data_IF_517128039751
#
_entry.id   IF_517128039751
#
_cell.length_a   1.000
_cell.length_b   1.000
_cell.length_c   1.000
_cell.angle_alpha   90.00
_cell.angle_beta   90.00
_cell.angle_gamma   90.00
#
_symmetry.space_group_name_H-M   'P 1'
#
loop_
_entity.id
_entity.type
_entity.pdbx_description
1 polymer ?
#
# COMPACT_ATOMS: atom_id res chain seq x y z
N UNK A 1 -0.17 4.33 -21.25
CA UNK A 1 0.37 4.43 -20.02
C UNK A 1 1.36 4.99 -21.03
N UNK A 2 2.58 5.43 -19.53
CA UNK A 2 3.85 5.84 -19.60
C UNK A 2 5.22 4.91 -20.23
N UNK A 3 4.45 3.61 -19.39
CA UNK A 3 5.64 2.27 -19.03
C UNK A 3 5.46 1.73 -20.47
N UNK A 4 6.39 0.93 -20.57
CA UNK A 4 6.59 -0.16 -21.86
C UNK A 4 6.21 -1.24 -21.89
N UNK A 5 6.35 -1.99 -20.72
CA UNK A 5 5.60 -3.22 -20.40
C UNK A 5 5.35 -3.55 -18.70
N UNK A 6 3.95 -4.09 -18.70
CA UNK A 6 3.44 -4.10 -17.84
C UNK A 6 3.18 -5.62 -17.48
N UNK A 7 3.16 -6.41 -16.41
CA UNK A 7 2.66 -7.35 -15.41
C UNK A 7 1.53 -7.25 -14.68
N UNK A 8 0.67 -8.53 -14.53
CA UNK A 8 -0.50 -8.29 -13.37
C UNK A 8 -0.10 -9.38 -12.94
N UNK A 9 -0.76 -9.40 -11.92
CA UNK A 9 -0.44 -10.54 -10.50
C UNK A 9 -1.59 -10.55 -9.84
N UNK A 10 -2.28 -11.37 -10.29
CA UNK A 10 -3.90 -11.66 -9.53
C UNK A 10 -3.64 -12.78 -8.72
N UNK A 11 -3.37 -11.90 -7.07
CA UNK A 11 -3.12 -12.89 -5.80
C UNK A 11 -4.68 -12.79 -4.92
N UNK A 12 -5.18 -13.74 -4.47
CA UNK A 12 -6.50 -13.37 -3.68
C UNK A 12 -5.79 -13.34 -2.21
N UNK A 13 -6.60 -13.09 -1.32
CA UNK A 13 -6.50 -13.40 0.36
C UNK A 13 -5.33 -14.28 0.65
N UNK A 14 -4.40 -14.77 1.50
CA UNK A 14 -3.51 -15.42 2.21
C UNK A 14 -2.91 -16.14 0.89
N UNK A 15 -2.85 -16.01 -0.46
CA UNK A 15 -1.84 -16.86 -1.53
C UNK A 15 -0.54 -16.07 -1.41
N UNK A 16 -0.22 -15.48 -0.53
CA UNK A 16 1.45 -14.86 -0.24
C UNK A 16 1.75 -13.78 -1.27
N UNK A 17 1.00 -13.16 -1.90
CA UNK A 17 1.16 -11.83 -2.30
C UNK A 17 2.57 -11.13 -1.79
N UNK A 18 2.60 -10.47 -0.90
CA UNK A 18 3.63 -9.93 -0.10
C UNK A 18 5.44 -10.58 0.24
N UNK A 19 4.61 -11.93 0.55
CA UNK A 19 6.17 -13.03 -0.04
C UNK A 19 6.29 -12.96 -1.16
N UNK A 20 5.52 -13.41 -2.25
CA UNK A 20 6.14 -13.58 -3.63
C UNK A 20 6.91 -11.98 -3.73
N UNK A 21 6.06 -11.03 -3.92
CA UNK A 21 6.69 -9.47 -3.96
C UNK A 21 7.86 -9.52 -3.23
N UNK A 22 8.59 -9.52 -2.09
CA UNK A 22 9.70 -9.63 -1.60
C UNK A 22 10.50 -10.69 -2.15
N UNK A 23 10.18 -11.41 -2.86
CA UNK A 23 11.10 -12.76 -3.14
C UNK A 23 11.26 -12.27 -4.67
N UNK A 24 10.62 -12.17 -5.54
CA UNK A 24 10.75 -11.35 -6.67
C UNK A 24 11.66 -9.76 -6.75
N UNK A 25 11.85 -9.07 -6.01
CA UNK A 25 12.28 -7.99 -5.24
C UNK A 25 14.22 -8.41 -5.17
N UNK A 26 14.14 -9.50 -4.07
CA UNK A 26 14.98 -10.15 -3.88
C UNK A 26 15.71 -10.48 -4.98
N UNK A 27 15.30 -11.40 -5.83
CA UNK A 27 15.55 -12.27 -6.88
C UNK A 27 16.07 -11.14 -8.03
N UNK A 28 15.36 -10.02 -8.51
CA UNK A 28 15.91 -9.26 -9.48
C UNK A 28 16.94 -8.46 -8.81
N UNK A 29 17.22 -8.05 -8.03
CA UNK A 29 18.16 -7.53 -7.03
C UNK A 29 19.64 -8.14 -6.95
N UNK A 30 19.55 -9.55 -6.47
CA UNK A 30 20.58 -10.23 -6.14
C UNK A 30 21.00 -10.48 -7.86
N UNK A 31 20.34 -10.94 -8.84
CA UNK A 31 20.87 -11.21 -9.98
C UNK A 31 20.92 -10.24 -10.90
N UNK A 32 20.93 -8.80 -10.61
CA UNK A 32 21.85 -7.73 -10.78
C UNK A 32 20.81 -7.39 -12.39
N UNK A 33 19.28 -8.12 -12.26
CA UNK A 33 18.34 -7.43 -12.92
C UNK A 33 18.19 -6.13 -13.61
N UNK A 34 18.23 -5.57 -12.09
CA UNK A 34 18.09 -3.97 -11.68
C UNK A 34 18.97 -3.83 -10.82
N UNK A 35 19.23 -2.55 -10.57
CA UNK A 35 19.93 -1.84 -9.33
C UNK A 35 18.75 -2.07 -8.44
N UNK A 36 18.01 -1.30 -8.55
CA UNK A 36 17.02 -0.87 -7.71
C UNK A 36 15.42 -1.16 -7.99
N UNK A 37 14.71 -1.60 -6.93
CA UNK A 37 13.29 -1.82 -7.40
C UNK A 37 12.36 -0.66 -6.39
N UNK A 38 11.72 -0.35 -6.90
CA UNK A 38 10.45 0.72 -6.61
C UNK A 38 9.32 0.52 -6.28
N UNK A 39 8.73 0.26 -4.77
CA UNK A 39 8.26 -1.10 -4.25
C UNK A 39 6.79 0.23 -3.92
N UNK A 40 6.03 0.34 -4.37
CA UNK A 40 4.55 0.86 -4.03
C UNK A 40 3.50 -0.35 -3.22
N UNK A 41 2.99 0.75 -2.49
CA UNK A 41 1.69 0.39 -2.02
C UNK A 41 0.61 1.50 -1.79
N UNK A 42 -0.84 0.74 -2.18
CA UNK A 42 -1.85 1.93 -1.83
C UNK A 42 -1.81 1.67 -0.29
N UNK A 43 -1.73 1.63 0.38
CA UNK A 43 -1.83 1.47 2.16
C UNK A 43 -0.57 1.25 2.45
N UNK A 44 -0.09 1.97 4.02
CA UNK A 44 1.16 1.66 4.82
C UNK A 44 1.49 0.70 5.15
N UNK A 45 0.10 -0.23 5.78
CA UNK A 45 0.66 -1.51 6.14
C UNK A 45 0.27 -2.57 5.02
N UNK A 46 -0.04 -2.59 3.96
CA UNK A 46 0.66 -3.53 2.98
C UNK A 46 2.04 -3.18 2.77
N UNK A 47 2.79 -1.98 2.62
CA UNK A 47 4.03 -1.41 2.22
C UNK A 47 5.17 -2.31 3.62
N UNK A 48 4.06 -2.07 4.88
CA UNK A 48 5.18 -2.64 6.04
C UNK A 48 5.33 -4.25 5.89
N UNK A 49 4.39 -4.93 5.70
CA UNK A 49 3.79 -6.22 5.37
C UNK A 49 5.08 -6.59 4.29
N UNK A 50 5.68 -6.05 3.30
CA UNK A 50 6.69 -6.59 2.21
C UNK A 50 8.23 -6.07 2.75
N UNK A 51 8.10 -4.79 3.50
CA UNK A 51 9.46 -4.05 4.13
C UNK A 51 9.91 -4.91 4.95
N UNK A 52 9.07 -5.55 6.00
CA UNK A 52 9.37 -6.56 7.07
C UNK A 52 10.09 -8.21 6.54
N UNK A 53 9.34 -8.18 5.27
CA UNK A 53 10.22 -9.74 4.22
C UNK A 53 11.45 -9.61 3.34
N UNK A 54 11.42 -8.10 3.03
CA UNK A 54 12.50 -7.94 2.65
C UNK A 54 14.04 -7.84 3.39
N UNK A 55 13.82 -7.31 4.68
CA UNK A 55 14.24 -7.04 5.91
C UNK A 55 14.68 -8.54 6.15
N UNK A 56 13.48 -9.68 6.60
CA UNK A 56 14.42 -11.11 6.95
C UNK A 56 15.09 -11.54 5.45
N UNK A 57 14.74 -10.97 4.38
CA UNK A 57 15.92 -11.51 3.13
C UNK A 57 17.59 -10.59 2.84
N UNK A 58 17.56 -9.88 3.75
CA UNK A 58 18.60 -8.92 4.26
C UNK A 58 18.86 -8.07 2.46
N UNK A 59 17.61 -7.56 2.35
CA UNK A 59 17.29 -6.36 1.04
C UNK A 59 17.33 -5.56 1.65
N UNK A 60 18.74 -4.56 1.32
CA UNK A 60 18.99 -3.07 1.64
C UNK A 60 17.40 -2.33 1.44
N UNK A 61 16.96 -2.04 2.49
CA UNK A 61 15.57 -1.31 1.83
C UNK A 61 15.32 0.20 2.75
N UNK A 62 14.85 0.75 1.89
CA UNK A 62 14.32 2.24 2.15
C UNK A 62 12.99 2.52 2.02
N UNK A 63 12.81 3.15 3.67
CA UNK A 63 11.09 3.70 3.31
C UNK A 63 11.31 5.02 3.52
N UNK A 64 10.27 5.56 2.45
CA UNK A 64 9.67 7.11 2.37
C UNK A 64 8.19 7.04 3.06
N UNK A 65 8.10 7.93 4.14
CA UNK A 65 6.84 7.89 4.66
C UNK A 65 6.42 9.02 5.35
N UNK A 66 5.16 9.70 5.52
CA UNK A 66 5.31 10.61 6.52
C UNK A 66 5.70 11.00 7.99
N UNK A 67 6.22 11.76 8.20
CA UNK A 67 7.05 11.45 9.83
C UNK A 67 5.82 11.42 10.67
N UNK A 68 4.24 11.49 10.82
CA UNK A 68 3.19 11.16 11.76
C UNK A 68 3.56 9.52 11.89
N UNK A 69 3.29 8.81 11.03
CA UNK A 69 3.57 7.72 10.46
C UNK A 69 4.59 6.41 11.33
N UNK A 70 5.54 7.06 11.11
CA UNK A 70 6.85 6.87 12.00
C UNK A 70 7.00 6.80 13.33
N UNK A 71 5.82 7.81 13.92
CA UNK A 71 5.80 7.59 15.30
C UNK A 71 5.24 6.47 15.87
N UNK A 72 4.54 6.47 15.15
CA UNK A 72 3.42 5.07 15.61
C UNK A 72 4.45 3.50 15.11
N UNK A 73 5.09 3.23 15.07
CA UNK A 73 5.45 1.81 14.49
C UNK A 73 6.31 1.00 15.06
N UNK A 74 7.46 1.50 16.33
CA UNK A 74 8.63 0.96 17.27
C UNK A 74 9.42 -0.13 16.35
N UNK A 75 9.67 0.39 15.28
CA UNK A 75 10.76 -0.68 14.57
C UNK A 75 12.50 -0.27 14.40
N UNK A 76 12.68 -1.44 14.80
CA UNK A 76 14.45 -2.04 15.14
C UNK A 76 15.20 -0.94 13.94
N UNK A 77 16.17 -0.31 14.66
CA UNK A 77 16.70 1.06 14.15
C UNK A 77 18.15 0.51 12.84
N UNK A 78 18.21 -0.85 13.00
CA UNK A 78 19.81 -1.54 11.92
C UNK A 78 19.12 -1.44 10.59
N UNK A 79 17.93 -1.41 10.37
CA UNK A 79 17.67 -1.61 8.79
C UNK A 79 16.67 -0.79 7.89
N UNK A 80 15.91 0.19 8.24
CA UNK A 80 14.74 1.26 8.06
C UNK A 80 15.58 2.36 8.08
N UNK A 81 16.06 3.17 6.83
CA UNK A 81 16.30 4.76 7.06
C UNK A 81 14.89 5.40 6.46
N UNK A 82 14.05 5.40 8.06
CA UNK A 82 12.80 5.53 8.07
C UNK A 82 12.22 6.87 7.81
N UNK A 83 12.84 7.99 7.89
CA UNK A 83 12.64 9.07 7.26
C UNK A 83 14.04 10.18 6.61
N UNK A 84 12.88 11.08 6.13
CA UNK A 84 14.23 12.06 5.23
C UNK A 84 14.98 12.49 6.05
N UNK A 85 14.43 12.85 7.10
CA UNK A 85 15.31 13.95 8.57
C UNK A 85 16.35 13.09 9.25
N UNK A 86 16.46 11.24 9.11
CA UNK A 86 17.21 10.50 9.50
C UNK A 86 18.40 10.52 8.03
N UNK A 87 17.60 10.14 7.05
CA UNK A 87 18.53 10.18 6.23
C UNK A 87 19.74 11.18 5.82
N UNK A 88 19.24 12.69 6.07
CA UNK A 88 19.84 13.82 5.89
C UNK A 88 20.88 13.58 7.22
N UNK A 89 20.62 13.86 8.38
CA UNK A 89 21.49 13.21 9.42
C UNK A 89 22.69 12.29 9.33
N UNK A 90 22.08 10.98 8.59
CA UNK A 90 23.28 10.10 7.85
C UNK A 90 23.72 10.59 6.94
N UNK A 91 24.17 10.98 6.12
CA UNK A 91 24.21 11.44 4.84
C UNK A 91 25.30 12.73 5.22
N UNK A 92 25.16 13.37 6.54
CA UNK A 92 25.92 14.65 6.71
C UNK A 92 25.07 15.93 5.79
N UNK A 93 24.26 15.62 5.86
CA UNK A 93 23.56 17.07 4.64
C UNK A 93 23.38 18.06 5.72
N UNK A 94 23.31 19.51 5.20
CA UNK A 94 22.67 20.49 5.28
C UNK A 94 21.43 20.57 6.17
N UNK A 95 20.89 20.71 7.61
CA UNK A 95 20.07 20.98 8.00
C UNK A 95 19.33 22.40 7.44
N UNK A 96 18.24 22.28 7.91
CA UNK A 96 17.44 23.56 7.51
C UNK A 96 18.16 24.87 8.79
N UNK A 97 17.99 25.87 8.11
CA UNK A 97 19.20 26.69 8.85
C UNK A 97 17.37 27.18 9.85
N UNK A 98 18.01 27.89 10.60
CA UNK A 98 16.93 28.30 11.84
C UNK A 98 16.17 28.92 11.29
N UNK A 99 16.18 30.02 10.43
CA UNK A 99 15.11 30.87 9.81
C UNK A 99 14.31 29.80 8.87
N UNK A 100 14.94 28.96 7.74
CA UNK A 100 13.94 27.79 6.90
C UNK A 100 13.01 26.85 7.97
N UNK A 101 13.69 26.54 9.01
CA UNK A 101 12.99 25.51 9.85
C UNK A 101 11.46 26.57 10.65
N UNK A 102 12.06 27.66 10.93
CA UNK A 102 10.76 28.52 11.44
C UNK A 102 9.72 28.64 10.13
N UNK A 103 10.23 29.21 8.54
CA UNK A 103 8.99 28.87 7.66
C UNK A 103 8.65 28.26 7.56
N UNK A 104 9.04 26.00 7.44
CA UNK A 104 8.03 25.50 7.40
C UNK A 104 7.24 24.85 8.40
N UNK A 105 7.52 25.48 9.66
CA UNK A 105 6.98 25.41 11.04
C UNK A 105 5.45 26.50 10.60
N UNK A 106 5.50 27.68 9.99
CA UNK A 106 4.19 28.56 9.79
C UNK A 106 3.84 28.03 8.56
N UNK A 107 4.27 27.69 7.71
CA UNK A 107 3.71 26.91 6.72
C UNK A 107 2.75 25.12 7.23
N UNK A 108 3.19 24.61 7.95
CA UNK A 108 2.57 23.83 8.64
C UNK A 108 1.32 24.14 9.59
N UNK A 109 1.30 25.12 9.96
CA UNK A 109 0.12 26.00 10.87
C UNK A 109 -0.92 26.15 9.55
N UNK A 110 -0.55 25.82 8.27
CA UNK A 110 -0.91 27.39 7.39
C UNK A 110 -1.22 28.76 7.25
N UNK A 111 -0.55 29.47 8.00
CA UNK A 111 -0.15 31.15 8.50
C UNK A 111 0.85 31.52 7.14
N UNK A 112 -0.16 31.84 6.15
CA UNK A 112 0.41 32.01 4.93
C UNK A 112 1.05 33.25 4.86
N UNK A 113 0.62 34.07 5.95
CA UNK A 113 1.11 35.71 5.88
C UNK A 113 2.59 35.97 6.26
N UNK A 114 2.37 34.81 7.65
CA UNK A 114 3.69 34.43 8.94
C UNK A 114 4.69 33.80 7.11
N UNK A 115 4.05 32.82 6.98
CA UNK A 115 5.45 31.70 6.12
C UNK A 115 5.83 32.93 5.05
N UNK A 116 5.25 34.06 4.37
CA UNK A 116 5.60 34.52 3.79
C UNK A 116 6.77 35.75 3.53
N UNK A 117 6.49 36.39 5.05
CA UNK A 117 7.01 37.05 5.91
C UNK A 117 8.55 36.24 5.77
N UNK A 118 8.92 35.42 6.55
CA UNK A 118 10.23 34.52 6.49
C UNK A 118 10.65 33.89 5.68
N UNK A 119 9.85 33.94 4.35
CA UNK A 119 10.36 33.02 2.80
C UNK A 119 11.58 33.30 2.61
N UNK A 120 12.38 32.66 2.33
CA UNK A 120 13.84 33.36 1.85
C UNK A 120 13.94 32.25 0.59
N UNK A 121 13.90 32.70 -0.48
CA UNK A 121 14.17 31.91 -2.08
C UNK A 121 15.69 31.19 -2.15
N UNK A 122 16.45 31.85 -1.78
CA UNK A 122 17.66 31.04 -1.59
C UNK A 122 18.12 29.98 -0.91
N UNK A 123 17.31 30.59 0.32
CA UNK A 123 17.79 29.34 1.61
C UNK A 123 16.79 27.57 0.84
N UNK A 124 15.55 28.33 0.43
CA UNK A 124 14.84 27.41 -0.29
C UNK A 124 15.17 26.34 -1.37
N UNK A 125 15.65 26.96 -2.19
CA UNK A 125 16.56 26.20 -3.44
C UNK A 125 17.50 25.25 -2.89
N UNK A 126 18.37 25.91 -1.46
CA UNK A 126 19.41 25.21 -0.91
C UNK A 126 18.98 24.05 -0.46
N UNK A 127 17.80 24.22 0.67
CA UNK A 127 16.83 22.89 1.21
C UNK A 127 16.96 22.27 0.34
N UNK A 128 16.24 22.28 -0.80
CA UNK A 128 15.55 21.82 -2.34
C UNK A 128 16.72 21.03 -2.91
N UNK A 129 17.99 21.31 -3.01
CA UNK A 129 19.16 21.15 -3.78
C UNK A 129 19.81 19.79 -2.51
N UNK A 130 20.05 20.28 -1.49
CA UNK A 130 20.52 19.33 -0.75
C UNK A 130 19.53 17.89 -0.12
N UNK A 131 18.29 18.19 -0.46
CA UNK A 131 17.16 17.30 0.00
C UNK A 131 17.14 16.35 -1.54
N UNK A 132 17.30 17.23 -2.55
CA UNK A 132 17.65 15.60 -4.09
C UNK A 132 18.91 15.16 -3.73
N UNK A 133 20.03 16.16 -3.00
CA UNK A 133 21.59 15.09 -3.07
C UNK A 133 20.76 13.80 -2.18
N UNK A 134 20.67 14.14 -0.83
CA UNK A 134 20.75 13.37 -0.05
C UNK A 134 19.63 12.19 -0.46
N UNK A 135 18.36 12.46 -1.21
CA UNK A 135 17.88 11.07 -1.80
C UNK A 135 18.79 10.63 -2.76
N UNK A 136 19.13 11.01 -3.72
CA UNK A 136 20.22 10.68 -4.77
C UNK A 136 21.44 9.66 -3.73
N UNK A 137 22.13 10.33 -2.95
CA UNK A 137 22.97 8.83 -2.07
C UNK A 137 22.12 7.70 -1.23
N UNK A 138 21.05 8.07 -0.92
CA UNK A 138 20.11 7.03 -0.31
C UNK A 138 20.21 5.85 -1.82
N UNK A 139 19.42 6.28 -2.61
CA UNK A 139 18.82 5.47 -3.62
C UNK A 139 20.25 4.52 -3.99
N UNK A 140 21.25 5.61 -4.29
CA UNK A 140 22.19 4.93 -4.59
C UNK A 140 22.79 3.42 -3.88
N UNK A 141 22.36 3.06 -2.63
CA UNK A 141 23.13 1.79 -1.84
C UNK A 141 21.53 1.43 -1.43
N UNK A 142 20.19 1.74 -1.68
CA UNK A 142 19.13 0.86 -1.72
C UNK A 142 18.81 -0.05 -2.89
N UNK A 143 18.57 -1.32 -2.46
CA UNK A 143 18.35 -2.34 -3.61
C UNK A 143 17.03 -2.50 -3.35
N UNK A 144 15.99 -1.63 -2.62
CA UNK A 144 14.52 -0.90 -2.93
C UNK A 144 14.44 -0.33 -2.30
N UNK A 145 13.25 0.51 -2.74
CA UNK A 145 12.93 1.83 -2.43
C UNK A 145 11.27 1.78 -1.87
N UNK A 146 11.22 1.68 -0.71
CA UNK A 146 9.59 1.74 -0.61
C UNK A 146 8.62 2.77 -0.50
N UNK A 147 7.55 3.25 -1.02
CA UNK A 147 6.74 4.16 -0.49
C UNK A 147 5.08 3.89 -0.63
N UNK A 148 4.44 4.64 -0.09
CA UNK A 148 2.88 4.95 -0.39
C UNK A 148 2.71 5.67 -2.17
N UNK A 149 1.96 4.91 -2.51
CA UNK A 149 1.62 5.68 -3.77
C UNK A 149 1.60 7.14 -4.11
N UNK A 150 0.94 8.34 -2.80
CA UNK A 150 0.93 9.04 -2.81
C UNK A 150 2.35 10.09 -2.46
N UNK A 151 3.02 9.20 -2.16
CA UNK A 151 4.54 9.79 -1.90
C UNK A 151 5.93 9.43 -2.65
N UNK A 152 5.39 8.49 -4.03
CA UNK A 152 6.14 8.20 -4.99
C UNK A 152 6.67 9.26 -6.12
N UNK A 153 6.26 10.21 -5.85
CA UNK A 153 6.58 11.28 -6.61
C UNK A 153 8.37 12.16 -5.57
N UNK A 154 7.68 11.93 -4.36
CA UNK A 154 9.13 12.12 -3.37
C UNK A 154 10.56 11.28 -3.89
N UNK A 155 10.24 10.28 -4.47
CA UNK A 155 11.29 9.55 -5.10
C UNK A 155 11.76 9.44 -6.27
N UNK A 156 11.33 10.60 -7.28
CA UNK A 156 11.29 10.79 -8.80
C UNK A 156 11.62 9.98 -9.48
N UNK A 157 10.82 8.65 -9.23
CA UNK A 157 11.32 7.73 -10.37
C UNK A 157 12.74 7.19 -10.13
N UNK A 158 13.54 7.34 -9.07
CA UNK A 158 14.47 6.66 -8.22
C UNK A 158 15.66 6.23 -9.10
N UNK A 159 15.60 6.68 -10.63
CA UNK A 159 16.04 5.45 -11.81
C UNK A 159 15.52 4.19 -11.51
N UNK A 160 14.50 4.23 -10.79
CA UNK A 160 14.07 2.17 -10.96
C UNK A 160 13.09 2.10 -12.36
N UNK A 161 14.23 1.24 -12.60
CA UNK A 161 13.73 0.42 -14.24
C UNK A 161 12.43 -0.05 -13.77
N UNK A 162 12.27 -0.64 -12.62
CA UNK A 162 11.36 -1.56 -12.86
C UNK A 162 10.13 -0.99 -11.12
N UNK A 163 9.14 -1.01 -11.39
CA UNK A 163 8.10 -0.77 -10.21
C UNK A 163 7.32 -1.91 -9.68
N UNK A 164 7.10 -2.01 -8.70
CA UNK A 164 6.02 -3.13 -8.09
C UNK A 164 4.83 -1.84 -7.81
N UNK A 165 3.83 -2.50 -7.73
CA UNK A 165 2.55 -1.74 -6.79
C UNK A 165 1.72 -3.32 -6.00
N UNK A 166 1.47 -2.72 -4.89
CA UNK A 166 1.25 -3.60 -4.18
C UNK A 166 -0.67 -3.07 -3.67
N UNK A 167 -1.47 -3.91 -3.63
CA UNK A 167 -2.87 -3.55 -3.69
C UNK A 167 -3.40 -2.83 -4.87
N UNK A 168 -3.01 -3.06 -5.87
CA UNK A 168 -3.74 -1.72 -7.16
C UNK A 168 -4.97 -1.83 -7.41
N UNK A 169 -5.82 -2.67 -7.01
CA UNK A 169 -7.30 -2.56 -7.06
C UNK A 169 -7.48 -1.70 -6.08
N UNK A 170 -6.55 -1.59 -5.04
CA UNK A 170 -7.38 -0.57 -4.21
C UNK A 170 -7.31 1.02 -4.90
N UNK A 171 -6.19 1.37 -5.81
CA UNK A 171 -5.82 2.81 -6.13
C UNK A 171 -6.43 3.01 -7.51
N UNK A 172 -7.38 4.33 -6.90
CA UNK A 172 -8.00 5.12 -8.20
C UNK A 172 -7.14 4.94 -9.66
N UNK A 173 -7.56 4.67 -10.97
CA UNK A 173 -6.15 4.68 -12.06
C UNK A 173 -5.80 5.95 -12.10
N UNK A 174 -6.28 7.18 -11.79
CA UNK A 174 -5.63 8.35 -11.48
C UNK A 174 -4.51 8.82 -11.01
N UNK A 175 -4.47 8.04 -9.90
CA UNK A 175 -3.27 8.08 -8.93
C UNK A 175 -2.48 7.08 -8.89
N UNK A 176 -2.28 5.99 -9.72
CA UNK A 176 -1.31 5.35 -10.61
C UNK A 176 -0.57 6.48 -11.28
N UNK A 177 -0.58 7.33 -11.63
CA UNK A 177 0.35 8.17 -12.64
C UNK A 177 1.78 8.58 -12.02
N UNK A 178 1.59 8.81 -10.36
CA UNK A 178 3.46 8.99 -10.19
C UNK A 178 3.66 7.62 -9.93
N UNK A 179 3.20 6.29 -9.83
CA UNK A 179 4.21 5.21 -10.02
C UNK A 179 4.53 4.57 -11.10
N UNK A 180 3.90 5.23 -12.41
CA UNK A 180 4.05 5.03 -13.74
C UNK A 180 5.40 5.84 -14.48
N UNK A 181 5.34 7.19 -13.70
CA UNK A 181 6.03 8.26 -13.52
C UNK A 181 7.59 7.93 -13.75
N UNK A 182 8.27 7.41 -14.69
CA UNK A 182 9.78 6.88 -13.89
C UNK A 182 10.05 5.55 -14.31
N UNK A 183 8.67 3.86 -14.34
CA UNK A 183 9.14 2.92 -14.61
C UNK A 183 9.32 2.88 -16.18
N UNK A 184 10.22 1.85 -16.29
CA UNK A 184 10.39 1.45 -17.71
C UNK A 184 9.25 0.24 -17.87
N UNK A 185 9.63 -0.67 -16.50
CA UNK A 185 8.72 -2.13 -16.29
C UNK A 185 7.61 -2.23 -15.20
N UNK A 186 6.85 -2.40 -14.88
CA UNK A 186 5.91 -2.44 -13.88
C UNK A 186 5.44 -3.68 -13.89
N UNK A 187 5.12 -3.93 -12.51
CA UNK A 187 4.15 -4.85 -11.91
C UNK A 187 3.21 -4.66 -11.05
N UNK A 188 1.65 -4.57 -11.44
CA UNK A 188 0.43 -4.37 -11.06
C UNK A 188 -0.20 -5.76 -9.87
N UNK A 189 0.07 -5.84 -8.93
CA UNK A 189 -0.44 -6.43 -7.67
C UNK A 189 -1.26 -6.19 -6.94
N UNK A 190 -2.75 -7.07 -6.86
CA UNK A 190 -3.67 -7.15 -6.64
C UNK A 190 -4.63 -7.88 -6.79
N UNK A 191 -5.87 -7.62 -6.15
CA UNK A 191 -7.51 -8.26 -6.26
C UNK A 191 -8.41 -7.45 -6.80
N UNK A 192 -8.94 -7.87 -8.59
CA UNK A 192 -10.01 -6.84 -8.27
C UNK A 192 -11.56 -7.69 -8.11
N UNK A 193 -11.36 -8.45 -7.11
CA UNK A 193 -12.38 -8.88 -6.22
C UNK A 193 -12.72 -8.27 -4.78
N UNK A 194 -11.50 -7.95 -4.61
CA UNK A 194 -11.85 -6.79 -3.17
C UNK A 194 -12.16 -5.79 -3.39
N UNK A 195 -11.69 -5.25 -2.11
CA UNK A 195 -11.88 -3.88 -1.89
C UNK A 195 -11.78 -2.90 -2.91
N UNK A 196 -12.74 -2.55 -3.84
CA UNK A 196 -12.49 -0.75 -5.18
C UNK A 196 -12.05 0.22 -4.17
N UNK A 197 -11.18 1.14 -4.96
CA UNK A 197 -10.50 2.21 -4.58
C UNK A 197 -11.73 3.27 -3.88
N UNK A 198 -11.84 4.04 -2.58
CA UNK A 198 -12.56 4.60 -2.12
C UNK A 198 -12.49 5.96 -2.88
N UNK A 199 -13.51 6.22 -4.05
CA UNK A 199 -13.61 7.82 -4.60
C UNK A 199 -14.32 8.65 -3.41
N UNK A 200 -14.19 9.68 -2.72
CA UNK A 200 -14.81 10.58 -2.81
C UNK A 200 -14.88 11.47 -3.43
N UNK A 201 -16.31 11.95 -4.15
CA UNK A 201 -16.32 13.27 -4.67
C UNK A 201 -17.94 13.69 -4.25
N UNK A 202 -17.44 14.87 -4.17
CA UNK A 202 -18.70 16.63 -4.07
C UNK A 202 -19.97 16.24 -5.08
N UNK A 203 -19.13 16.02 -6.24
CA UNK A 203 -20.22 15.75 -7.79
C UNK A 203 -21.06 14.46 -7.66
N UNK A 204 -22.10 14.14 -8.46
CA UNK A 204 -22.68 12.84 -8.49
C UNK A 204 -21.99 12.72 -9.97
N UNK A 205 -21.29 12.04 -10.04
CA UNK A 205 -20.61 11.53 -10.85
C UNK A 205 -20.93 9.84 -11.11
N UNK A 206 -21.44 9.21 -12.19
CA UNK A 206 -21.93 8.17 -12.58
C UNK A 206 -20.75 6.69 -12.40
N UNK A 207 -20.57 6.16 -11.58
CA UNK A 207 -19.07 5.39 -11.27
C UNK A 207 -18.62 5.13 -12.68
N UNK A 208 -17.19 5.04 -12.59
CA UNK A 208 -16.32 4.63 -13.49
C UNK A 208 -16.37 2.96 -14.12
N UNK A 209 -15.83 2.77 -15.12
CA UNK A 209 -16.77 1.42 -15.59
C UNK A 209 -15.42 0.35 -14.77
N UNK A 210 -14.07 0.89 -14.86
CA UNK A 210 -13.76 0.11 -13.78
C UNK A 210 -12.76 1.29 -12.88
N UNK A 211 -12.58 0.45 -11.39
CA UNK A 211 -12.40 1.53 -10.21
C UNK A 211 -11.00 1.77 -10.33
N UNK A 212 -9.93 0.40 -11.06
CA UNK A 212 -8.66 0.74 -11.11
C UNK A 212 -8.12 0.65 -12.11
N UNK A 213 -6.86 1.06 -12.53
CA UNK A 213 -6.23 0.39 -13.59
C UNK A 213 -5.76 -1.20 -13.55
N UNK A 214 -5.67 -1.58 -12.10
CA UNK A 214 -5.70 -3.08 -12.11
C UNK A 214 -6.47 -4.11 -12.71
N UNK A 215 -8.49 -3.58 -12.16
CA UNK A 215 -9.27 -3.98 -12.29
C UNK A 215 -9.84 -3.91 -14.09
N UNK A 216 -9.19 -2.39 -14.56
CA UNK A 216 -9.33 -2.47 -15.99
C UNK A 216 -8.18 -3.16 -16.55
N UNK A 217 -7.22 -3.86 -16.48
CA UNK A 217 -6.11 -4.39 -16.68
C UNK A 217 -6.82 -5.60 -17.30
N UNK A 218 -6.70 -6.35 -16.10
CA UNK A 218 -6.90 -7.59 -15.70
C UNK A 218 -8.10 -8.25 -16.28
N UNK A 219 -9.50 -7.29 -16.27
CA UNK A 219 -10.64 -7.46 -17.43
C UNK A 219 -10.59 -8.08 -18.87
N UNK A 220 -9.47 -6.93 -19.34
CA UNK A 220 -9.03 -6.85 -20.41
C UNK A 220 -8.33 -8.15 -20.90
N UNK A 221 -7.64 -8.72 -20.09
CA UNK A 221 -6.82 -9.84 -20.09
C UNK A 221 -7.30 -10.93 -19.84
N UNK A 222 -9.35 -11.05 -19.56
CA UNK A 222 -10.02 -12.17 -19.14
C UNK A 222 -9.32 -12.77 -18.19
N UNK A 223 -8.52 -12.60 -17.13
CA UNK A 223 -7.96 -13.15 -16.13
C UNK A 223 -6.93 -14.75 -16.24
N UNK A 224 -6.61 -14.76 -18.05
CA UNK A 224 -5.59 -15.64 -18.71
C UNK A 224 -4.38 -15.65 -17.76
N UNK A 225 -3.96 -16.99 -17.37
CA UNK A 225 -2.64 -16.59 -17.02
C UNK A 225 -1.78 -17.05 -18.49
N UNK A 226 -0.88 -15.43 -18.70
CA UNK A 226 -0.20 -15.31 -19.75
C UNK A 226 1.54 -15.18 -19.33
N UNK A 227 2.16 -14.95 -19.94
CA UNK A 227 3.42 -14.36 -19.90
C UNK A 227 3.77 -12.99 -18.87
N UNK A 228 2.51 -12.11 -19.20
CA UNK A 228 1.93 -11.21 -18.83
C UNK A 228 1.37 -11.16 -17.35
N UNK A 229 0.62 -11.98 -17.37
CA UNK A 229 -0.54 -12.37 -15.98
C UNK A 229 -0.81 -13.52 -15.32
N UNK A 230 -0.15 -13.03 -14.18
CA UNK A 230 0.16 -14.51 -12.79
C UNK A 230 -1.19 -14.81 -11.86
N UNK A 231 -2.04 -15.48 -11.96
CA UNK A 231 -3.17 -15.75 -10.70
C UNK A 231 -2.64 -16.78 -9.57
N UNK A 232 -2.11 -16.71 -8.36
CA UNK A 232 -1.88 -16.87 -7.57
C UNK A 232 -3.04 -17.78 -6.65
N UNK A 233 -3.54 -18.83 -7.20
CA UNK A 233 -4.38 -19.78 -6.80
C UNK A 233 -4.37 -20.42 -5.80
N UNK A 234 -3.39 -20.28 -4.78
CA UNK A 234 -3.25 -21.07 -3.85
C UNK A 234 -3.23 -20.26 -2.73
N UNK A 235 -3.95 -20.78 -1.67
CA UNK A 235 -4.43 -19.85 0.05
C UNK A 235 -3.79 -20.55 0.74
N UNK A 236 -2.80 -19.81 2.01
CA UNK A 236 -1.97 -20.42 3.40
C UNK A 236 -3.17 -20.18 4.16
N UNK A 237 -3.94 -19.25 4.59
CA UNK A 237 -4.26 -18.53 5.37
C UNK A 237 -5.92 -18.66 6.37
N UNK A 238 -6.77 -19.82 5.56
CA UNK A 238 -7.61 -20.41 6.55
C UNK A 238 -8.00 -21.53 5.63
N UNK A 239 -9.27 -22.31 6.74
CA UNK A 239 -9.82 -23.72 6.37
C UNK A 239 -10.06 -23.88 5.09
N UNK A 240 -9.89 -25.04 4.38
CA UNK A 240 -10.79 -25.36 2.95
C UNK A 240 -11.77 -25.10 2.81
N UNK A 241 -12.43 -25.50 4.10
CA UNK A 241 -13.68 -25.24 3.68
C UNK A 241 -14.45 -23.66 3.48
N UNK A 242 -14.06 -22.72 4.41
CA UNK A 242 -13.97 -21.67 3.60
C UNK A 242 -13.27 -21.15 2.65
N UNK A 243 -12.24 -21.64 1.78
CA UNK A 243 -11.92 -21.18 1.26
C UNK A 243 -12.85 -21.39 0.11
N UNK A 244 -13.22 -22.73 -0.27
CA UNK A 244 -13.80 -23.52 -1.17
C UNK A 244 -15.37 -22.52 -1.57
N UNK A 245 -16.01 -22.16 -0.28
CA UNK A 245 -17.23 -21.47 -0.86
C UNK A 245 -16.99 -19.77 -1.25
N UNK A 246 -15.27 -19.72 -0.68
CA UNK A 246 -15.41 -18.01 -1.69
C UNK A 246 -14.64 -18.52 -3.29
N UNK A 247 -14.40 -19.08 -3.02
CA UNK A 247 -13.97 -19.93 -4.33
C UNK A 247 -14.71 -19.79 -5.28
N UNK A 248 -15.92 -20.57 -4.97
CA UNK A 248 -17.02 -20.61 -5.86
C UNK A 248 -17.92 -19.46 -6.36
N UNK A 249 -17.97 -18.39 -5.01
CA UNK A 249 -18.68 -16.92 -5.60
C UNK A 249 -17.83 -16.26 -5.89
N UNK A 250 -16.71 -16.05 -5.76
CA UNK A 250 -15.87 -14.92 -6.51
C UNK A 250 -15.17 -15.38 -7.17
N UNK A 251 -14.37 -16.65 -7.23
CA UNK A 251 -13.06 -16.89 -8.33
C UNK A 251 -13.40 -18.24 -9.37
N UNK A 252 -14.81 -18.18 -9.78
CA UNK A 252 -14.93 -19.56 -10.64
C UNK A 252 -14.27 -20.71 -9.91
N UNK A 253 -14.57 -21.46 -8.54
CA UNK A 253 -13.76 -22.57 -8.52
C UNK A 253 -12.53 -22.48 -8.61
N UNK A 254 -11.63 -21.63 -9.21
CA UNK A 254 -10.22 -21.97 -9.26
C UNK A 254 -9.32 -21.74 -8.42
N UNK A 255 -10.18 -21.33 -6.69
CA UNK A 255 -9.14 -21.47 -5.84
C UNK A 255 -8.86 -21.96 -4.76
N UNK A 256 -7.59 -22.45 -4.56
CA UNK A 256 -7.32 -23.91 -3.96
C UNK A 256 -6.76 -23.88 -2.55
N UNK A 257 -6.77 -24.61 -2.06
CA UNK A 257 -5.96 -24.46 -0.23
C UNK A 257 -4.60 -25.12 -0.64
N UNK A 258 -3.55 -24.79 0.16
CA UNK A 258 -2.13 -25.47 0.37
C UNK A 258 -2.57 -26.48 1.53
N UNK A 259 -1.47 -27.57 1.04
CA UNK A 259 -1.77 -28.96 2.18
C UNK A 259 -1.54 -28.71 3.98
N UNK A 260 -0.80 -27.62 3.99
CA UNK A 260 -0.67 -26.96 5.22
C UNK A 260 -1.21 -25.43 5.64
N UNK A 261 -2.26 -25.08 4.82
CA UNK A 261 -3.51 -24.51 5.06
C UNK A 261 -4.03 -25.05 6.52
N UNK A 262 -4.50 -23.86 7.65
CA UNK A 262 -5.16 -23.91 8.95
C UNK A 262 -6.12 -25.51 8.82
N UNK A 263 -6.06 -26.37 9.52
CA UNK A 263 -6.83 -27.62 9.55
C UNK A 263 -8.04 -26.62 9.84
N UNK A 264 -9.14 -26.95 9.39
CA UNK A 264 -10.52 -26.96 10.39
C UNK A 264 -9.89 -26.88 11.83
N UNK A 265 -10.56 -25.94 12.64
CA UNK A 265 -10.06 -26.37 13.99
C UNK A 265 -10.76 -27.12 15.15
N UNK A 266 -10.14 -27.90 15.07
CA UNK A 266 -11.24 -29.08 16.51
C UNK A 266 -12.01 -27.96 17.43
N UNK A 267 -11.70 -26.90 17.33
CA UNK A 267 -13.32 -25.96 18.02
C UNK A 267 -13.74 -26.58 16.97
N UNK A 268 -14.78 -27.11 16.95
CA UNK A 268 -16.05 -27.68 16.96
C UNK A 268 -16.75 -26.48 17.00
N UNK A 269 -17.26 -25.21 16.10
CA UNK A 269 -18.31 -24.30 16.48
C UNK A 269 -19.94 -25.40 17.00
N UNK A 270 -19.61 -25.57 18.36
CA UNK A 270 -20.61 -26.43 18.82
C UNK A 270 -21.96 -25.85 18.61
N UNK A 271 -22.06 -24.25 18.36
CA UNK A 271 -23.23 -23.72 17.93
C UNK A 271 -22.43 -23.54 16.46
N UNK A 272 -24.08 -23.37 16.06
CA UNK A 272 -24.21 -23.16 14.40
C UNK A 272 -23.65 -21.45 14.64
N UNK A 273 -23.53 -21.32 12.89
CA UNK A 273 -22.56 -20.22 12.31
C UNK A 273 -24.21 -18.94 13.11
N UNK A 274 -24.27 -18.02 13.88
CA UNK A 274 -24.90 -16.85 14.46
C UNK A 274 -25.18 -16.25 13.34
N UNK A 275 -25.59 -16.09 11.96
CA UNK A 275 -25.83 -15.02 10.91
C UNK A 275 -26.41 -14.07 11.70
N UNK A 276 -25.62 -13.16 12.54
CA UNK A 276 -25.97 -11.97 13.15
C UNK A 276 -26.88 -11.15 11.67
N UNK A 277 -28.01 -11.03 11.64
CA UNK A 277 -29.10 -10.24 10.67
C UNK A 277 -28.82 -8.56 11.61
N UNK A 278 -28.19 -8.09 11.01
CA UNK A 278 -27.90 -6.26 11.50
C UNK A 278 -29.07 -5.44 10.69
N UNK A 279 -29.91 -6.28 10.32
CA UNK A 279 -31.14 -5.40 9.90
C UNK A 279 -32.39 -4.60 10.57
N UNK A 280 -32.30 -5.28 12.24
CA UNK A 280 -32.95 -3.86 12.83
C UNK A 280 -32.79 -2.92 13.21
N UNK A 281 -31.27 -2.56 12.77
CA UNK A 281 -30.76 -1.49 12.85
C UNK A 281 -31.08 -0.63 11.37
N UNK A 282 -32.22 -0.12 11.18
CA UNK A 282 -32.77 0.27 9.92
C UNK A 282 -31.54 1.12 9.20
N UNK A 283 -31.15 1.43 8.02
CA UNK A 283 -30.42 2.47 7.25
C UNK A 283 -31.43 3.51 7.15
N UNK A 284 -31.01 4.86 8.12
CA UNK A 284 -31.52 5.99 8.11
C UNK A 284 -30.29 6.46 7.70
N UNK A 285 -30.25 6.49 6.27
CA UNK A 285 -29.92 7.44 5.59
C UNK A 285 -30.46 8.26 5.26
N UNK A 286 -30.77 9.52 5.87
CA UNK A 286 -31.55 10.51 5.86
C UNK A 286 -30.68 11.75 5.55
N UNK A 287 -30.60 12.09 4.10
CA UNK A 287 -30.20 13.51 3.77
C UNK A 287 -28.86 13.72 3.60
N UNK A 288 -28.79 13.86 1.91
CA UNK A 288 -26.94 14.03 1.51
C UNK A 288 -25.88 15.04 1.74
N UNK A 289 -25.68 15.55 2.86
CA UNK A 289 -25.67 16.87 3.37
C UNK A 289 -23.91 17.00 4.25
N UNK A 290 -23.67 16.08 4.99
CA UNK A 290 -22.97 16.11 5.78
C UNK A 290 -22.30 14.64 6.20
N UNK A 291 -20.92 14.36 6.36
CA UNK A 291 -19.92 13.47 6.38
C UNK A 291 -20.54 12.72 7.24
N UNK A 292 -20.27 11.49 6.34
CA UNK A 292 -20.81 10.13 6.83
C UNK A 292 -20.43 9.98 8.31
N UNK A 293 -20.95 10.17 9.69
CA UNK A 293 -20.41 10.13 11.07
C UNK A 293 -20.41 8.11 10.77
N UNK A 294 -18.60 7.61 11.94
CA UNK A 294 -18.89 6.49 12.12
C UNK A 294 -19.93 6.24 13.09
N UNK A 295 -20.41 5.08 12.78
CA UNK A 295 -22.30 4.31 13.50
C UNK A 295 -21.27 3.41 14.13
N UNK A 296 -22.35 3.16 15.51
CA UNK A 296 -21.84 1.97 16.41
C UNK A 296 -22.88 1.66 16.89
N UNK A 297 -23.17 0.17 16.43
CA UNK A 297 -24.52 -0.51 16.84
C UNK A 297 -24.15 -1.25 18.32
N UNK A 298 -25.00 -0.76 19.26
CA UNK A 298 -25.31 -0.96 20.90
C UNK A 298 -25.28 -2.29 20.86
N UNK A 299 -26.38 -3.27 20.23
CA UNK A 299 -26.59 -4.60 20.41
C UNK A 299 -25.39 -5.29 20.19
N UNK A 300 -24.66 -5.06 18.89
CA UNK A 300 -23.36 -5.34 18.57
C UNK A 300 -22.53 -5.42 19.08
N UNK A 301 -22.30 -4.28 19.58
CA UNK A 301 -21.25 -4.15 20.47
C UNK A 301 -21.36 -5.27 22.23
N UNK A 302 -22.40 -4.77 22.11
CA UNK A 302 -22.70 -5.97 23.47
C UNK A 302 -22.12 -7.48 23.18
N UNK A 303 -23.03 -7.58 22.10
CA UNK A 303 -22.72 -9.02 21.56
C UNK A 303 -21.46 -9.58 21.32
N UNK A 304 -20.15 -8.58 20.91
CA UNK A 304 -19.02 -8.72 20.80
C UNK A 304 -17.81 -8.80 22.11
N UNK A 305 -18.63 -8.13 23.14
CA UNK A 305 -18.59 -7.92 24.38
C UNK A 305 -18.37 -9.52 24.95
N UNK A 306 -19.52 -10.53 24.99
CA UNK A 306 -19.89 -11.64 25.43
C UNK A 306 -18.72 -12.45 24.52
N UNK A 307 -19.16 -12.31 23.80
CA UNK A 307 -17.56 -13.20 22.42
C UNK A 307 -16.44 -12.98 23.00
N UNK A 308 -15.43 -11.63 23.25
CA UNK A 308 -14.54 -11.58 23.92
C UNK A 308 -14.50 -12.16 25.63
N UNK A 309 -15.55 -12.29 25.91
CA UNK A 309 -15.29 -13.09 27.81
C UNK A 309 -15.53 -14.41 27.38
N UNK A 310 -16.17 -15.00 26.63
CA UNK A 310 -15.82 -16.51 26.24
C UNK A 310 -14.57 -16.72 25.75
N UNK A 311 -14.37 -16.06 24.78
CA UNK A 311 -12.35 -16.19 24.03
C UNK A 311 -11.38 -16.50 25.40
#
# INVERSE_FOLDING_TARGET
MACGKVALVWGVFGSGKSRTIAAVICELTRNKVCRCVHFCAAQSLALDSVIRRLHSLDVPTVRFSSRAHLEKQKMSKKSILSSFDEICSLVGAARPTSVFAEYLKEKKKRDRLAARRIYDRKQEKRFLESRKWCVKVVLRNAKAVCTTVNNSPSVGGAGAEITIVDEAGQIPEHEMIPAEAGAQRMALVGDHKQLPPVIVSSRKLPPPKAASLFERLITNAAGETTNATAFLDTQFRCPPVLAAHLSAEYYEGKLRSAENAPAEAKYTFSHQFVGVDTKPDIFLARQATDRIKPYVSPSTAERVREMRDFL
#
